data_IF_441423852232
#
_entry.id   IF_441423852232
#
_cell.length_a   1.000
_cell.length_b   1.000
_cell.length_c   1.000
_cell.angle_alpha   90.00
_cell.angle_beta   90.00
_cell.angle_gamma   90.00
#
_symmetry.space_group_name_H-M   'P 1'
#
loop_
_entity.id
_entity.type
_entity.pdbx_description
1 polymer ?
#
# COMPACT_ATOMS: atom_id res chain seq x y z
N UNK A 1 50.21 -26.53 11.46
CA UNK A 1 49.71 -27.32 12.60
C UNK A 1 50.30 -27.28 13.69
N UNK A 2 51.88 -27.79 13.82
CA UNK A 2 52.47 -27.91 15.23
C UNK A 2 52.72 -26.29 15.70
N UNK A 3 53.17 -25.44 15.01
CA UNK A 3 53.09 -23.98 15.68
C UNK A 3 51.87 -23.57 16.18
N UNK A 4 50.83 -23.68 15.57
CA UNK A 4 49.10 -23.72 16.10
C UNK A 4 49.30 -24.06 17.42
N UNK A 5 49.40 -25.32 17.37
CA UNK A 5 49.37 -26.40 19.20
C UNK A 5 50.42 -25.46 19.94
N UNK A 6 51.63 -25.24 19.53
CA UNK A 6 52.31 -24.30 20.48
C UNK A 6 51.53 -22.91 21.13
N UNK A 7 50.60 -22.24 20.29
CA UNK A 7 50.00 -21.30 21.14
C UNK A 7 49.99 -21.56 22.32
N UNK A 8 50.30 -20.24 23.32
CA UNK A 8 49.31 -20.11 24.57
C UNK A 8 48.45 -19.77 24.74
N UNK A 9 47.92 -18.91 24.11
CA UNK A 9 46.73 -18.00 23.85
C UNK A 9 46.25 -17.71 22.96
N UNK A 10 45.13 -17.44 22.69
CA UNK A 10 43.99 -16.98 21.84
C UNK A 10 44.79 -15.76 20.62
N UNK A 11 44.97 -15.00 21.28
CA UNK A 11 45.80 -13.94 20.41
C UNK A 11 47.21 -14.65 19.59
N UNK A 12 48.27 -15.48 20.21
CA UNK A 12 48.76 -16.10 19.47
C UNK A 12 48.73 -16.67 18.38
N UNK A 13 47.22 -17.63 18.99
CA UNK A 13 46.93 -18.28 17.43
C UNK A 13 45.97 -17.38 16.39
N UNK A 14 45.75 -16.51 16.99
CA UNK A 14 45.23 -15.62 16.03
C UNK A 14 46.09 -15.00 14.96
N UNK A 15 47.58 -14.60 15.76
CA UNK A 15 48.47 -14.12 14.98
C UNK A 15 49.31 -14.81 14.22
N UNK A 16 49.29 -16.16 14.25
CA UNK A 16 49.54 -17.47 13.37
C UNK A 16 48.54 -17.77 12.51
N UNK A 17 47.49 -17.53 12.07
CA UNK A 17 46.42 -17.29 11.35
C UNK A 17 46.38 -16.59 10.51
N UNK A 18 46.32 -15.38 10.93
CA UNK A 18 46.58 -14.13 9.99
C UNK A 18 47.94 -13.99 9.12
N UNK A 19 49.48 -14.51 10.00
CA UNK A 19 50.32 -14.90 8.65
C UNK A 19 50.09 -16.07 7.68
N UNK A 20 49.50 -17.12 8.17
CA UNK A 20 48.90 -17.95 7.16
C UNK A 20 47.97 -17.68 6.49
N UNK A 21 47.30 -16.86 6.59
CA UNK A 21 46.16 -16.10 5.57
C UNK A 21 47.11 -15.23 4.48
N UNK A 22 47.64 -14.37 5.18
CA UNK A 22 48.56 -13.36 4.29
C UNK A 22 49.50 -14.15 3.07
N UNK A 23 49.94 -15.27 3.66
CA UNK A 23 50.89 -16.40 2.80
C UNK A 23 50.00 -17.18 2.02
N UNK A 24 48.23 -16.92 1.84
CA UNK A 24 47.60 -17.80 1.08
C UNK A 24 47.77 -19.37 1.90
N UNK A 25 48.47 -19.80 2.83
CA UNK A 25 48.73 -20.97 3.27
C UNK A 25 47.75 -21.88 4.38
N UNK A 26 46.89 -20.63 4.56
CA UNK A 26 45.52 -21.45 5.53
C UNK A 26 44.39 -22.10 4.67
N UNK A 27 44.85 -22.82 3.56
CA UNK A 27 43.46 -23.73 2.81
C UNK A 27 44.85 -24.77 3.20
N UNK A 28 45.60 -24.99 3.45
CA UNK A 28 46.64 -26.20 4.06
C UNK A 28 46.04 -26.63 5.59
N UNK A 29 46.19 -25.71 5.81
CA UNK A 29 45.89 -25.90 7.55
C UNK A 29 44.48 -26.25 7.68
N UNK A 30 43.54 -25.63 7.06
CA UNK A 30 42.11 -26.19 7.26
C UNK A 30 41.42 -27.50 6.00
N UNK A 31 42.59 -28.08 5.54
CA UNK A 31 42.60 -29.18 4.40
C UNK A 31 41.80 -30.56 5.69
N UNK A 32 40.91 -31.15 4.75
CA UNK A 32 40.49 -32.33 5.64
C UNK A 32 40.32 -32.06 6.99
N UNK A 33 40.88 -32.99 8.19
CA UNK A 33 40.53 -33.16 9.45
C UNK A 33 41.34 -31.57 10.15
N UNK A 34 41.79 -31.22 9.33
CA UNK A 34 42.95 -29.33 10.32
C UNK A 34 41.49 -28.63 10.42
N UNK A 35 40.29 -28.31 9.69
CA UNK A 35 39.51 -27.72 9.96
C UNK A 35 39.11 -27.74 11.38
N UNK A 36 38.82 -29.19 11.84
CA UNK A 36 37.98 -29.45 13.03
C UNK A 36 39.29 -29.14 14.44
N UNK A 37 40.30 -29.45 13.92
CA UNK A 37 41.29 -29.69 14.63
C UNK A 37 41.74 -28.20 15.49
N UNK A 38 41.68 -27.05 14.11
CA UNK A 38 41.50 -25.23 14.35
C UNK A 38 41.24 -25.18 15.37
N UNK A 39 39.28 -25.70 14.78
CA UNK A 39 38.46 -25.48 16.09
C UNK A 39 38.28 -25.63 17.35
N UNK A 40 38.93 -27.09 17.66
CA UNK A 40 39.17 -27.37 19.19
C UNK A 40 40.22 -26.35 19.09
N UNK A 41 40.87 -25.98 18.87
CA UNK A 41 41.80 -24.98 19.54
C UNK A 41 41.39 -23.66 19.61
N UNK A 42 41.10 -22.87 19.19
CA UNK A 42 40.52 -21.81 19.50
C UNK A 42 39.61 -22.24 20.53
N UNK A 43 38.72 -23.49 20.55
CA UNK A 43 37.61 -23.45 22.02
C UNK A 43 38.80 -23.34 23.08
N UNK A 44 39.49 -24.55 23.01
CA UNK A 44 40.70 -24.36 23.90
C UNK A 44 41.63 -23.42 24.01
N UNK A 45 41.46 -22.34 23.72
CA UNK A 45 42.46 -20.91 23.93
C UNK A 45 40.69 -19.92 24.69
N UNK A 46 39.79 -20.04 24.58
CA UNK A 46 38.65 -19.63 24.99
C UNK A 46 38.44 -19.57 26.31
N UNK A 47 39.28 -19.61 27.60
CA UNK A 47 39.39 -19.43 28.80
C UNK A 47 38.95 -18.66 29.78
N UNK A 48 38.26 -17.42 29.34
CA UNK A 48 37.94 -16.37 30.10
C UNK A 48 36.73 -15.76 29.42
N UNK A 49 35.85 -15.16 29.96
CA UNK A 49 34.86 -13.65 29.16
C UNK A 49 34.67 -12.79 28.17
N UNK A 50 36.40 -12.96 28.46
CA UNK A 50 37.24 -11.91 27.87
C UNK A 50 37.70 -12.50 26.35
N UNK A 51 37.85 -13.10 26.98
CA UNK A 51 38.21 -14.59 25.08
C UNK A 51 37.12 -14.56 24.75
N UNK A 52 35.74 -14.79 24.50
CA UNK A 52 34.43 -15.44 24.01
C UNK A 52 34.68 -14.89 22.76
N UNK A 53 34.49 -13.19 22.99
CA UNK A 53 33.89 -12.56 21.12
C UNK A 53 35.42 -12.24 20.62
N UNK A 54 36.45 -12.20 21.34
CA UNK A 54 37.60 -12.39 20.11
C UNK A 54 37.61 -14.32 19.54
N UNK A 55 37.33 -14.94 20.81
CA UNK A 55 37.15 -16.60 19.92
C UNK A 55 35.89 -16.38 19.08
N UNK A 56 35.06 -15.99 19.14
CA UNK A 56 34.03 -15.48 18.15
C UNK A 56 35.00 -14.88 16.83
N UNK A 57 35.20 -14.23 16.67
CA UNK A 57 35.97 -13.38 15.42
C UNK A 57 36.96 -14.58 14.79
N UNK A 58 37.76 -15.72 15.39
CA UNK A 58 38.67 -16.27 14.89
C UNK A 58 37.73 -17.52 14.09
N UNK A 59 36.65 -18.00 14.54
CA UNK A 59 35.41 -19.19 14.82
C UNK A 59 34.63 -18.56 13.02
N UNK A 60 34.20 -16.99 13.37
CA UNK A 60 33.25 -16.53 11.76
C UNK A 60 34.69 -16.32 10.86
N UNK A 61 35.85 -16.07 11.09
CA UNK A 61 37.33 -16.05 10.33
C UNK A 61 37.27 -16.96 9.84
N UNK A 62 37.37 -18.22 10.28
CA UNK A 62 37.32 -19.49 9.84
C UNK A 62 35.70 -19.97 9.07
N UNK A 63 34.85 -19.45 9.22
CA UNK A 63 34.06 -20.30 8.74
C UNK A 63 33.96 -19.73 7.52
N UNK A 64 34.13 -18.55 7.19
CA UNK A 64 34.15 -17.53 5.73
C UNK A 64 35.18 -18.50 4.50
N UNK A 65 36.23 -19.18 5.20
CA UNK A 65 37.11 -19.80 4.40
C UNK A 65 37.13 -21.11 4.36
N UNK A 66 36.19 -21.58 4.61
CA UNK A 66 35.95 -23.08 5.12
C UNK A 66 35.36 -23.52 4.09
N UNK A 67 34.74 -22.62 3.18
CA UNK A 67 33.81 -23.26 1.48
C UNK A 67 33.00 -24.53 1.81
N UNK A 68 31.42 -24.48 2.16
CA UNK A 68 30.38 -25.71 2.31
C UNK A 68 31.11 -26.40 3.51
N UNK A 69 31.82 -26.20 4.38
CA UNK A 69 32.50 -26.88 5.68
C UNK A 69 31.90 -25.92 7.13
N UNK A 70 31.22 -24.86 6.98
CA UNK A 70 31.32 -23.92 7.76
C UNK A 70 30.53 -24.19 9.35
N UNK A 71 29.46 -25.53 8.84
CA UNK A 71 28.47 -26.59 9.68
C UNK A 71 29.30 -27.15 10.87
N UNK A 72 31.28 -27.30 10.84
CA UNK A 72 31.78 -27.78 11.95
C UNK A 72 31.95 -26.52 12.98
N UNK A 73 31.69 -25.45 12.63
CA UNK A 73 31.75 -24.50 13.51
C UNK A 73 30.54 -23.77 14.02
N UNK A 74 29.63 -23.86 12.98
CA UNK A 74 28.53 -23.30 13.55
C UNK A 74 27.47 -24.09 14.54
N UNK A 75 27.98 -25.49 14.24
CA UNK A 75 26.85 -26.84 14.88
C UNK A 75 27.61 -26.09 16.78
N UNK A 76 28.65 -25.57 16.83
CA UNK A 76 29.41 -25.25 18.45
C UNK A 76 29.17 -23.78 18.55
N UNK A 77 28.36 -23.51 17.74
CA UNK A 77 28.39 -21.55 18.17
C UNK A 77 27.52 -21.59 19.64
N UNK A 78 27.34 -22.18 20.07
CA UNK A 78 26.39 -22.09 21.49
C UNK A 78 27.29 -22.29 22.47
N UNK A 79 28.42 -23.16 21.80
CA UNK A 79 29.72 -23.39 23.25
C UNK A 79 30.20 -22.32 23.59
N UNK A 80 30.31 -21.15 22.59
CA UNK A 80 31.59 -20.10 22.48
C UNK A 80 31.79 -18.66 23.87
N UNK A 81 29.96 -18.60 24.14
CA UNK A 81 29.16 -17.80 24.81
C UNK A 81 28.93 -17.81 26.22
N UNK A 82 29.36 -17.81 27.36
CA UNK A 82 28.75 -18.12 28.74
C UNK A 82 27.51 -17.22 28.97
N UNK A 83 27.64 -16.16 28.33
CA UNK A 83 26.32 -15.40 28.64
C UNK A 83 26.44 -14.06 27.13
N UNK A 84 25.66 -13.02 27.44
CA UNK A 84 25.57 -12.33 26.56
C UNK A 84 26.83 -11.35 26.41
N UNK A 85 27.70 -11.41 24.97
CA UNK A 85 28.74 -10.89 25.34
C UNK A 85 29.20 -9.45 25.32
N UNK A 86 29.89 -8.76 25.72
CA UNK A 86 29.83 -7.19 25.21
C UNK A 86 29.89 -6.54 23.34
N UNK A 87 29.33 -5.15 23.53
CA UNK A 87 29.51 -4.90 22.09
C UNK A 87 30.73 -5.16 21.02
N UNK A 88 30.03 -5.51 20.20
CA UNK A 88 30.65 -5.88 18.64
C UNK A 88 31.87 -4.62 18.50
N UNK A 89 30.93 -3.59 18.22
CA UNK A 89 31.79 -2.06 17.96
C UNK A 89 33.02 -1.96 18.44
N UNK A 90 33.00 -2.67 19.97
CA UNK A 90 34.44 -2.63 20.31
C UNK A 90 35.50 -3.24 19.97
N UNK A 91 35.13 -3.81 19.02
CA UNK A 91 36.71 -4.62 17.93
C UNK A 91 37.30 -3.82 17.04
N UNK A 92 38.31 -4.03 16.80
CA UNK A 92 39.20 -2.71 16.30
C UNK A 92 39.02 -2.72 15.01
N UNK A 93 38.18 -4.05 13.73
CA UNK A 93 38.35 -3.68 12.49
C UNK A 93 36.71 -4.08 11.79
N UNK A 94 36.41 -3.59 10.66
CA UNK A 94 34.97 -4.07 10.28
C UNK A 94 35.14 -5.59 9.89
N UNK A 95 35.95 -6.23 9.48
CA UNK A 95 36.23 -7.42 9.57
C UNK A 95 36.03 -8.41 10.42
N UNK A 96 36.65 -8.44 11.49
CA UNK A 96 36.33 -8.36 12.72
C UNK A 96 34.81 -8.39 13.73
N UNK A 97 34.52 -6.99 13.26
CA UNK A 97 33.22 -6.84 13.65
C UNK A 97 32.40 -8.17 12.12
N UNK A 98 32.05 -8.10 11.07
CA UNK A 98 31.46 -8.83 10.51
C UNK A 98 31.80 -10.66 10.62
N UNK A 99 33.04 -10.96 11.60
CA UNK A 99 32.96 -12.26 11.82
C UNK A 99 32.10 -12.11 12.81
N UNK A 100 32.23 -11.86 13.98
CA UNK A 100 31.69 -12.11 15.13
C UNK A 100 30.31 -12.11 15.14
N UNK A 101 30.00 -11.07 14.34
CA UNK A 101 28.26 -10.99 14.05
C UNK A 101 27.73 -12.20 13.41
N UNK A 102 28.69 -12.86 12.11
CA UNK A 102 28.42 -14.26 11.97
C UNK A 102 28.14 -15.16 12.22
N UNK A 103 29.32 -15.48 13.46
CA UNK A 103 28.99 -16.38 14.77
C UNK A 103 27.83 -15.96 16.06
N UNK A 104 27.54 -14.77 15.92
CA UNK A 104 26.32 -14.48 17.21
C UNK A 104 24.89 -14.85 16.20
N UNK A 105 25.19 -14.58 15.08
CA UNK A 105 23.88 -15.14 14.40
C UNK A 105 23.70 -16.48 14.26
N UNK A 106 24.39 -17.26 14.67
CA UNK A 106 24.35 -18.98 14.92
C UNK A 106 23.93 -19.24 16.04
N UNK A 107 23.89 -18.47 17.16
CA UNK A 107 23.54 -18.53 18.61
C UNK A 107 22.04 -19.06 18.97
N UNK A 108 21.56 -20.18 19.34
CA UNK A 108 20.32 -20.34 19.69
C UNK A 108 20.05 -19.81 21.21
N UNK A 109 20.65 -19.00 21.41
CA UNK A 109 20.33 -18.44 23.02
C UNK A 109 19.49 -17.16 22.67
N UNK A 110 18.11 -17.16 23.63
CA UNK A 110 17.60 -16.09 23.48
C UNK A 110 17.92 -14.32 23.94
N UNK A 111 19.36 -13.83 24.01
CA UNK A 111 19.53 -12.87 24.42
C UNK A 111 19.91 -12.48 22.38
N UNK A 112 20.21 -13.26 21.62
CA UNK A 112 20.74 -12.40 20.42
C UNK A 112 19.69 -12.16 20.06
N UNK A 113 18.68 -11.99 19.76
CA UNK A 113 17.71 -11.38 18.99
C UNK A 113 17.46 -10.49 19.37
N UNK A 114 17.38 -9.69 20.61
CA UNK A 114 17.51 -8.16 21.35
C UNK A 114 19.03 -7.74 21.11
N UNK A 115 20.18 -8.19 21.53
CA UNK A 115 21.66 -8.16 21.00
C UNK A 115 21.74 -7.94 19.87
N UNK A 116 21.33 -8.46 18.69
CA UNK A 116 21.33 -8.36 17.54
C UNK A 116 20.50 -7.08 16.96
N UNK A 117 19.56 -6.98 17.08
CA UNK A 117 19.07 -5.32 17.00
C UNK A 117 19.68 -4.29 17.63
N UNK A 118 20.08 -4.75 18.58
CA UNK A 118 20.97 -3.18 19.45
C UNK A 118 22.46 -2.99 18.99
N UNK A 119 22.90 -4.31 18.35
CA UNK A 119 24.44 -3.72 18.29
C UNK A 119 24.08 -3.57 16.97
N UNK A 120 23.10 -3.87 15.55
CA UNK A 120 22.90 -3.34 14.41
C UNK A 120 22.93 -1.84 14.35
N UNK A 121 22.34 -1.41 15.55
CA UNK A 121 21.94 0.15 15.76
C UNK A 121 23.48 0.69 16.32
N UNK A 122 23.97 -0.03 17.27
CA UNK A 122 25.03 0.80 17.76
C UNK A 122 26.48 0.80 17.08
N UNK A 123 26.09 -0.14 16.15
CA UNK A 123 28.02 -0.60 15.11
C UNK A 123 28.11 1.05 14.48
N UNK A 124 29.01 1.30 14.83
CA UNK A 124 29.86 3.24 14.28
C UNK A 124 30.14 2.90 12.72
N UNK A 125 30.83 2.21 12.58
CA UNK A 125 31.45 1.54 11.18
C UNK A 125 31.25 0.12 11.46
N UNK A 126 30.83 -0.64 10.01
CA UNK A 126 30.72 -1.73 9.59
C UNK A 126 29.53 -2.12 9.00
N UNK A 127 29.41 -1.74 8.27
CA UNK A 127 28.00 -1.99 7.42
C UNK A 127 27.58 -3.46 7.28
N UNK A 128 29.02 -4.14 6.68
CA UNK A 128 28.78 -5.74 6.33
C UNK A 128 28.37 -6.36 7.91
N UNK A 129 28.80 -6.27 9.19
CA UNK A 129 28.28 -6.76 10.34
C UNK A 129 27.02 -6.38 10.59
N UNK A 130 26.56 -4.95 10.80
CA UNK A 130 25.52 -4.65 10.27
C UNK A 130 23.80 -5.53 9.76
N UNK A 131 24.55 -5.57 8.49
CA UNK A 131 24.10 -6.14 7.28
C UNK A 131 23.71 -7.97 7.80
N UNK A 132 24.41 -8.77 8.23
CA UNK A 132 24.39 -9.83 8.61
C UNK A 132 23.77 -9.73 9.84
N UNK A 133 23.55 -8.66 11.03
CA UNK A 133 23.08 -8.76 12.37
C UNK A 133 21.19 -8.78 11.88
N UNK A 134 21.14 -7.51 11.22
CA UNK A 134 19.62 -7.45 10.50
C UNK A 134 18.93 -8.36 9.68
N UNK A 135 20.13 -9.19 8.62
CA UNK A 135 19.40 -9.58 8.18
C UNK A 135 18.51 -11.18 8.63
N UNK A 136 19.51 -11.55 9.71
CA UNK A 136 19.41 -12.31 10.91
C UNK A 136 18.32 -12.22 11.37
N UNK A 137 18.13 -11.35 11.84
CA UNK A 137 17.17 -10.52 12.63
C UNK A 137 15.60 -10.70 12.03
N UNK A 138 15.82 -10.33 10.44
CA UNK A 138 14.68 -10.38 9.62
C UNK A 138 14.11 -11.88 9.19
N UNK A 139 15.21 -12.83 9.12
CA UNK A 139 15.01 -14.22 9.24
C UNK A 139 14.17 -14.82 10.43
N UNK A 140 14.71 -14.31 11.39
CA UNK A 140 13.35 -14.57 12.70
C UNK A 140 12.22 -14.32 12.90
N UNK A 141 11.68 -13.28 12.06
CA UNK A 141 10.86 -12.68 12.51
C UNK A 141 9.77 -13.03 11.14
N UNK A 142 8.32 -13.05 11.69
CA UNK A 142 7.06 -13.64 10.54
C UNK A 142 7.13 -12.77 9.53
N UNK A 143 7.43 -11.68 9.36
CA UNK A 143 7.38 -10.52 8.10
C UNK A 143 8.14 -9.21 8.75
N UNK A 144 8.19 -8.43 7.70
CA UNK A 144 8.54 -6.91 7.45
C UNK A 144 8.66 -6.24 8.28
N UNK A 145 6.90 -6.21 8.94
CA UNK A 145 5.96 -5.76 9.70
C UNK A 145 6.60 -5.33 10.90
N UNK A 146 6.91 -6.71 11.62
CA UNK A 146 7.74 -7.45 12.93
C UNK A 146 8.40 -7.07 12.80
N UNK A 147 10.00 -6.77 11.98
CA UNK A 147 11.19 -6.66 11.63
C UNK A 147 11.36 -5.19 12.10
N UNK A 148 10.35 -4.35 11.68
CA UNK A 148 10.83 -2.62 11.87
C UNK A 148 10.03 -2.47 13.31
N UNK A 149 8.78 -3.39 13.80
CA UNK A 149 8.59 -2.99 15.42
C UNK A 149 9.80 -3.36 16.02
N UNK A 150 10.03 -4.67 16.03
CA UNK A 150 11.13 -4.37 16.72
C UNK A 150 12.75 -4.54 16.70
N UNK A 151 12.94 -3.77 15.31
CA UNK A 151 14.00 -2.64 15.66
C UNK A 151 13.53 -1.26 16.16
N UNK A 152 12.41 -0.99 16.13
CA UNK A 152 12.01 0.34 16.62
C UNK A 152 12.32 0.37 17.73
N UNK A 153 11.68 -0.53 18.52
CA UNK A 153 11.66 -1.20 20.28
C UNK A 153 13.30 -1.24 20.89
N UNK A 154 14.00 -1.34 19.82
CA UNK A 154 15.40 -1.15 20.19
C UNK A 154 16.23 0.47 20.18
N UNK A 155 15.73 1.32 19.74
CA UNK A 155 15.61 2.78 19.49
C UNK A 155 16.31 3.57 20.55
N UNK A 156 15.42 3.43 21.70
CA UNK A 156 16.02 3.66 23.23
C UNK A 156 17.35 3.56 23.89
N UNK A 157 17.58 2.39 23.20
CA UNK A 157 18.89 1.51 23.67
C UNK A 157 20.24 2.55 22.96
N UNK A 158 19.89 3.12 22.03
CA UNK A 158 21.21 3.96 21.54
C UNK A 158 21.72 5.30 22.17
N UNK A 159 21.32 5.68 23.27
CA UNK A 159 21.65 6.41 23.99
C UNK A 159 21.31 7.86 23.34
N UNK A 160 21.66 8.76 23.86
CA UNK A 160 21.91 10.17 23.61
C UNK A 160 23.12 10.17 22.18
N UNK A 161 22.70 11.13 21.47
CA UNK A 161 23.91 11.37 20.45
C UNK A 161 23.92 12.95 20.48
N UNK A 162 25.31 13.04 20.11
CA UNK A 162 25.88 14.54 20.45
C UNK A 162 24.75 15.60 19.68
N UNK A 163 24.32 15.43 18.39
CA UNK A 163 23.57 16.20 17.47
C UNK A 163 22.80 15.42 16.91
N UNK A 164 21.28 16.17 16.63
CA UNK A 164 20.54 15.80 15.61
C UNK A 164 21.20 14.61 14.08
N UNK A 165 21.97 15.94 13.56
CA UNK A 165 23.13 15.03 12.19
C UNK A 165 23.60 14.23 12.64
N UNK A 166 24.36 14.10 13.80
CA UNK A 166 25.06 12.46 13.96
C UNK A 166 24.01 11.61 14.16
N UNK A 167 22.74 11.82 14.82
CA UNK A 167 21.68 10.78 14.82
C UNK A 167 21.16 10.31 13.08
N UNK A 168 21.20 11.19 12.33
CA UNK A 168 20.45 11.23 11.21
C UNK A 168 21.90 10.36 10.28
N UNK A 169 23.32 11.05 10.11
CA UNK A 169 24.01 9.87 9.58
C UNK A 169 23.87 9.08 10.18
N UNK A 170 23.84 8.41 10.77
CA UNK A 170 23.63 6.80 12.11
C UNK A 170 22.86 5.84 11.22
N UNK A 171 21.40 6.79 11.43
CA UNK A 171 19.97 5.88 10.65
C UNK A 171 20.59 5.98 9.46
N UNK A 172 20.86 7.16 8.11
CA UNK A 172 21.33 6.92 7.12
C UNK A 172 21.99 5.60 6.58
N UNK A 173 22.85 5.06 7.71
CA UNK A 173 23.69 3.96 7.14
C UNK A 173 22.87 2.72 7.63
N UNK A 174 22.40 2.74 8.64
CA UNK A 174 20.94 1.71 9.38
C UNK A 174 19.63 1.42 8.01
N UNK A 175 19.69 2.70 7.67
CA UNK A 175 18.52 2.32 6.59
C UNK A 175 18.81 2.12 5.28
N UNK A 176 19.86 2.66 4.74
CA UNK A 176 20.71 1.88 3.73
C UNK A 176 20.78 0.20 3.62
N UNK A 177 21.33 -0.61 5.18
CA UNK A 177 21.50 -1.63 5.03
C UNK A 177 20.07 -2.33 4.78
N UNK A 178 19.07 -1.94 5.48
CA UNK A 178 17.87 -2.24 5.59
C UNK A 178 17.04 -2.54 4.11
N UNK A 179 17.11 -1.02 3.23
CA UNK A 179 17.15 -1.17 2.23
C UNK A 179 17.81 -2.38 1.21
N UNK A 180 18.87 -2.56 1.20
CA UNK A 180 19.35 -3.78 0.74
C UNK A 180 19.23 -4.82 1.00
N UNK A 181 18.67 -5.25 2.07
CA UNK A 181 18.22 -6.33 2.70
C UNK A 181 17.10 -6.78 2.23
N UNK A 182 16.02 -6.06 2.19
CA UNK A 182 14.26 -5.57 1.80
C UNK A 182 14.24 -6.17 -0.06
N UNK A 183 15.47 -5.85 -0.59
CA UNK A 183 15.94 -5.88 -2.09
C UNK A 183 15.73 -6.90 -2.58
N UNK A 184 15.74 -8.06 -1.91
CA UNK A 184 16.03 -9.74 -1.51
C UNK A 184 15.15 -10.60 -0.78
N UNK A 185 14.58 -9.72 0.11
CA UNK A 185 13.43 -10.57 0.54
C UNK A 185 12.58 -11.07 -0.28
N UNK A 186 11.49 -11.50 -0.03
CA UNK A 186 10.65 -12.80 -0.66
C UNK A 186 9.68 -13.14 0.33
N UNK A 187 9.95 -13.05 1.42
CA UNK A 187 8.66 -13.48 2.39
C UNK A 187 7.64 -12.69 2.68
N UNK A 188 7.01 -12.69 3.67
CA UNK A 188 5.85 -12.12 4.05
C UNK A 188 6.02 -10.46 4.21
N UNK A 189 5.48 -9.71 3.94
CA UNK A 189 5.46 -7.90 4.38
C UNK A 189 4.63 -7.38 5.89
N UNK A 190 3.43 -8.57 5.81
CA UNK A 190 2.95 -8.18 7.10
C UNK A 190 1.78 -7.16 7.34
N UNK A 191 0.61 -6.87 8.21
CA UNK A 191 -0.20 -5.86 8.09
C UNK A 191 0.24 -4.71 8.71
N UNK A 192 -0.60 -3.57 7.98
CA UNK A 192 -0.06 -2.19 8.60
C UNK A 192 1.58 -1.69 8.25
N UNK A 193 2.41 -2.22 7.34
CA UNK A 193 3.69 -2.37 7.33
C UNK A 193 3.81 -0.71 6.73
N UNK A 194 3.12 0.19 6.46
CA UNK A 194 3.15 1.39 5.95
C UNK A 194 3.39 2.59 7.55
N UNK A 195 2.05 2.07 8.43
CA UNK A 195 2.20 2.56 9.59
C UNK A 195 3.85 2.02 10.27
N UNK A 196 4.10 1.25 10.48
CA UNK A 196 4.77 0.72 10.95
C UNK A 196 6.46 1.68 10.34
N UNK A 197 6.46 2.25 9.19
CA UNK A 197 7.77 2.31 8.23
C UNK A 197 7.68 3.86 8.96
N UNK A 198 5.98 4.06 8.77
CA UNK A 198 5.69 6.19 9.30
C UNK A 198 6.30 6.23 10.84
N UNK A 199 6.28 5.18 11.43
CA UNK A 199 6.55 5.19 13.17
C UNK A 199 7.95 5.06 13.31
N UNK A 200 8.80 4.31 12.59
CA UNK A 200 9.90 3.90 12.35
C UNK A 200 10.81 5.47 11.91
N UNK A 201 10.01 6.41 10.90
CA UNK A 201 10.32 7.31 10.42
C UNK A 201 10.16 8.81 11.46
N UNK A 202 9.31 8.79 12.11
CA UNK A 202 9.11 9.49 13.27
C UNK A 202 9.94 9.28 14.62
N UNK A 203 10.26 7.87 14.94
CA UNK A 203 11.45 7.41 15.72
C UNK A 203 13.07 8.35 15.16
N UNK A 204 12.93 7.91 14.01
CA UNK A 204 14.42 8.42 13.09
C UNK A 204 14.89 9.98 13.00
N UNK A 205 14.00 10.57 12.64
CA UNK A 205 13.86 12.22 12.75
C UNK A 205 13.61 12.40 14.10
N UNK A 206 13.05 11.94 15.09
CA UNK A 206 13.38 12.61 16.16
C UNK A 206 12.44 14.24 16.51
N UNK A 207 12.50 14.72 17.26
CA UNK A 207 12.28 15.97 18.05
C UNK A 207 12.47 17.07 17.06
N UNK A 208 13.62 17.48 17.02
CA UNK A 208 14.36 18.55 16.42
C UNK A 208 15.31 18.13 15.11
N UNK A 209 15.01 19.51 13.89
CA UNK A 209 15.81 18.89 12.50
C UNK A 209 16.62 20.49 12.24
N UNK A 210 16.78 21.25 13.29
CA UNK A 210 17.09 22.88 12.86
C UNK A 210 18.79 22.69 12.61
N UNK A 211 19.23 21.81 12.93
CA UNK A 211 20.66 21.96 12.19
C UNK A 211 20.93 20.88 11.72
N UNK A 212 20.27 20.08 10.73
CA UNK A 212 20.34 18.90 10.15
C UNK A 212 20.88 19.26 8.29
N UNK A 213 21.82 18.19 7.47
CA UNK A 213 21.92 18.64 6.70
C UNK A 213 21.12 18.07 5.56
N UNK A 214 20.53 19.04 4.56
CA UNK A 214 19.54 18.74 3.47
C UNK A 214 20.02 17.58 2.67
N UNK A 215 21.07 17.01 2.24
CA UNK A 215 21.26 16.41 1.77
C UNK A 215 21.37 14.45 2.37
N UNK A 216 21.61 15.00 3.91
CA UNK A 216 21.37 13.69 4.80
C UNK A 216 19.96 13.63 5.40
N UNK A 217 19.32 14.47 5.22
CA UNK A 217 17.89 14.15 5.60
C UNK A 217 17.07 13.51 3.89
N UNK A 218 17.33 14.14 3.11
CA UNK A 218 16.99 13.38 1.86
C UNK A 218 17.42 12.53 1.17
N UNK A 219 18.88 12.07 1.84
CA UNK A 219 18.88 10.33 1.37
C UNK A 219 18.02 9.71 2.78
N UNK A 220 17.84 9.70 4.02
CA UNK A 220 17.13 9.26 4.75
C UNK A 220 15.70 9.14 4.75
N UNK A 221 15.22 9.92 3.81
CA UNK A 221 14.06 10.22 3.31
C UNK A 221 13.50 9.09 2.00
N UNK A 222 14.17 9.12 1.28
CA UNK A 222 14.62 8.59 -0.08
C UNK A 222 14.82 6.63 0.14
N UNK A 223 15.47 6.52 0.97
CA UNK A 223 15.49 5.00 2.04
C UNK A 223 14.35 4.41 2.56
N UNK A 224 13.57 5.53 2.99
CA UNK A 224 12.42 5.18 3.58
C UNK A 224 11.07 4.75 2.28
N UNK A 225 11.30 5.50 1.22
CA UNK A 225 10.92 5.43 0.07
C UNK A 225 11.31 4.11 -1.20
N UNK A 226 12.17 3.80 -0.60
CA UNK A 226 13.32 2.52 -1.87
C UNK A 226 12.69 1.76 -0.99
N UNK A 227 12.16 1.23 0.22
CA UNK A 227 11.62 0.53 1.02
C UNK A 227 10.13 0.74 1.11
N UNK A 228 9.55 1.31 0.96
CA UNK A 228 7.94 1.43 0.82
C UNK A 228 7.68 1.00 -0.98
N UNK A 229 8.52 1.82 -1.70
CA UNK A 229 8.37 1.40 -3.38
C UNK A 229 8.36 -0.60 -3.39
N UNK A 230 9.68 -1.27 -2.86
CA UNK A 230 9.54 -2.49 -2.63
C UNK A 230 8.96 -3.17 -2.01
N UNK A 231 8.08 -2.82 -1.04
CA UNK A 231 7.05 -3.48 -0.15
C UNK A 231 5.68 -3.32 -1.05
N UNK A 232 5.48 -2.36 -1.85
CA UNK A 232 4.74 -2.58 -2.88
C UNK A 232 4.53 -3.39 -4.04
N UNK A 233 5.89 -3.52 -4.50
CA UNK A 233 6.71 -4.99 -5.42
C UNK A 233 6.45 -5.82 -4.88
N UNK A 234 6.62 -6.56 -3.90
CA UNK A 234 6.32 -7.32 -3.46
C UNK A 234 4.98 -7.81 -3.31
N UNK A 235 4.29 -7.27 -2.71
CA UNK A 235 2.83 -7.50 -2.96
C UNK A 235 1.67 -5.65 -3.11
N UNK A 236 1.43 -6.32 -4.54
CA UNK A 236 0.52 -4.98 -5.52
C UNK A 236 -0.57 -4.84 -4.59
N UNK A 237 -0.93 -5.43 -3.71
CA UNK A 237 -2.51 -5.51 -3.40
C UNK A 237 -2.70 -4.38 -2.35
N UNK A 238 -1.58 -4.01 -1.72
CA UNK A 238 -0.98 -2.91 -0.76
C UNK A 238 -1.34 -1.82 -1.23
N UNK A 239 -0.54 -1.64 -2.07
CA UNK A 239 -0.51 -0.22 -2.98
C UNK A 239 -2.13 0.28 -2.87
N UNK A 240 -3.58 -0.15 -3.29
CA UNK A 240 -4.64 0.07 -2.82
C UNK A 240 -5.18 0.52 -1.44
N UNK A 241 -4.24 0.32 -0.71
CA UNK A 241 -4.64 1.05 0.82
C UNK A 241 -4.11 2.46 1.32
N UNK A 242 -4.35 3.47 1.43
CA UNK A 242 -3.63 4.71 1.91
C UNK A 242 -2.94 4.65 3.06
N UNK A 243 -3.10 3.44 4.06
CA UNK A 243 -2.64 3.41 5.36
C UNK A 243 -0.82 2.94 4.25
N UNK A 244 -0.88 2.14 3.71
CA UNK A 244 0.71 1.69 2.60
C UNK A 244 1.25 2.87 2.98
N UNK A 245 0.99 4.20 2.40
CA UNK A 245 1.72 5.31 2.18
C UNK A 245 1.94 6.06 3.24
N UNK A 246 1.54 6.15 4.58
CA UNK A 246 1.71 6.57 5.92
C UNK A 246 2.77 7.59 5.65
N UNK A 247 4.05 6.83 5.55
CA UNK A 247 5.17 7.64 5.24
C UNK A 247 5.12 8.91 4.84
N UNK A 248 4.48 8.94 3.60
CA UNK A 248 4.60 10.33 2.44
C UNK A 248 4.49 11.59 4.03
N UNK A 249 3.06 11.46 4.13
CA UNK A 249 2.26 12.47 5.14
C UNK A 249 2.94 12.42 6.46
N UNK A 250 3.38 11.81 7.26
CA UNK A 250 4.31 11.79 7.97
C UNK A 250 5.63 12.46 8.43
N UNK A 251 6.47 11.80 7.04
CA UNK A 251 7.69 12.95 6.26
C UNK A 251 7.26 13.94 6.17
N UNK A 252 6.36 14.22 5.46
CA UNK A 252 5.44 16.07 5.05
C UNK A 252 5.64 16.75 6.40
N UNK A 253 4.78 16.37 7.58
CA UNK A 253 4.29 16.94 8.57
C UNK A 253 5.48 17.24 9.25
N UNK A 254 6.18 16.31 9.19
CA UNK A 254 7.30 16.33 10.39
C UNK A 254 8.74 17.05 9.95
N UNK A 255 9.08 17.29 8.55
CA UNK A 255 10.17 18.41 8.01
C UNK A 255 9.36 19.33 7.32
N UNK A 256 8.14 19.39 7.30
CA UNK A 256 7.19 20.91 6.54
C UNK A 256 7.07 20.88 5.25
N UNK A 257 6.24 22.11 5.07
CA UNK A 257 6.04 22.08 3.13
C UNK A 257 7.20 22.71 2.45
N UNK A 258 7.79 23.48 3.11
CA UNK A 258 9.12 24.09 2.25
C UNK A 258 10.28 23.12 1.95
N UNK A 259 10.71 22.32 2.91
CA UNK A 259 11.71 21.25 3.25
C UNK A 259 11.08 20.13 2.13
N UNK A 260 10.00 19.73 2.73
CA UNK A 260 9.28 18.67 2.13
C UNK A 260 9.01 18.99 0.04
N UNK A 261 9.00 20.15 -0.46
CA UNK A 261 8.92 20.69 -1.36
C UNK A 261 10.26 20.58 -2.41
N UNK A 262 11.56 20.93 -1.79
CA UNK A 262 12.75 20.53 -2.16
C UNK A 262 12.69 19.12 -1.70
N UNK A 263 12.56 18.25 -1.29
CA UNK A 263 12.84 16.48 -1.31
C UNK A 263 12.25 15.87 -2.58
N UNK A 264 11.04 16.77 -2.60
CA UNK A 264 10.17 16.23 -3.88
C UNK A 264 11.09 16.44 -5.33
N UNK A 265 11.30 17.11 -5.22
CA UNK A 265 12.62 17.41 -6.64
C UNK A 265 13.73 16.92 -6.68
N UNK A 266 14.31 16.55 -5.52
CA UNK A 266 15.77 15.77 -5.14
C UNK A 266 15.33 14.00 -5.62
N UNK A 267 14.13 13.99 -4.80
CA UNK A 267 14.25 12.49 -4.52
C UNK A 267 13.90 11.20 -5.75
N UNK A 268 15.33 10.28 -5.35
CA UNK A 268 14.91 9.38 -6.49
C UNK A 268 13.94 8.50 -6.90
N UNK A 269 13.52 8.27 -5.31
CA UNK A 269 12.36 6.88 -5.32
C UNK A 269 10.78 7.63 -5.39
N UNK A 270 10.44 9.27 -5.72
CA UNK A 270 9.68 9.31 -5.81
C UNK A 270 8.53 9.33 -7.23
N UNK A 271 9.64 9.31 -8.20
CA UNK A 271 8.93 8.93 -9.57
C UNK A 271 8.24 7.50 -9.59
N UNK A 272 8.73 6.35 -9.40
CA UNK A 272 8.01 5.22 -8.97
C UNK A 272 7.14 5.36 -7.70
N UNK A 273 6.80 6.21 -6.80
CA UNK A 273 6.29 6.62 -5.84
C UNK A 273 4.45 6.92 -6.63
N UNK A 274 4.73 7.73 -7.09
CA UNK A 274 3.84 8.38 -8.38
C UNK A 274 2.90 7.65 -9.13
N UNK A 275 4.17 6.67 -9.57
CA UNK A 275 3.43 5.72 -10.57
C UNK A 275 2.30 4.95 -9.95
N UNK A 276 3.08 4.46 -8.45
CA UNK A 276 2.19 3.24 -7.76
C UNK A 276 1.06 3.72 -7.38
N UNK A 277 0.86 4.96 -6.83
CA UNK A 277 -0.52 5.47 -6.46
C UNK A 277 -1.63 6.15 -7.97
N UNK A 278 -0.79 6.60 -9.16
CA UNK A 278 -1.73 6.97 -10.50
C UNK A 278 -2.48 5.27 -10.73
N UNK A 279 -1.79 4.25 -10.41
CA UNK A 279 -2.01 2.75 -10.79
C UNK A 279 -2.68 2.52 -9.91
N UNK A 280 -2.68 2.36 -8.80
CA UNK A 280 -3.76 2.57 -7.73
C UNK A 280 -5.28 3.15 -7.46
N UNK A 281 -4.99 4.19 -8.42
CA UNK A 281 -5.55 5.40 -8.16
C UNK A 281 -6.73 4.55 -9.87
N UNK A 282 -6.22 4.35 -11.15
CA UNK A 282 -6.83 3.87 -12.02
C UNK A 282 -7.38 2.42 -11.41
N UNK A 283 -7.28 1.54 -10.93
CA UNK A 283 -7.76 0.12 -10.49
C UNK A 283 -8.67 0.77 -9.48
N UNK A 284 -8.76 1.55 -8.73
CA UNK A 284 -9.37 2.14 -7.53
C UNK A 284 -10.75 2.14 -8.54
N UNK A 285 -10.45 3.55 -9.52
CA UNK A 285 -11.83 4.05 -10.68
C UNK A 285 -12.27 3.00 -11.37
N UNK A 286 -11.54 1.90 -12.21
CA UNK A 286 -12.24 0.90 -12.35
C UNK A 286 -13.13 -0.12 -11.43
N UNK A 287 -12.78 -0.21 -10.51
CA UNK A 287 -13.67 -0.28 -9.73
C UNK A 287 -15.05 0.27 -9.24
N UNK A 288 -15.06 1.59 -10.02
CA UNK A 288 -16.44 2.79 -9.81
C UNK A 288 -16.02 3.27 -8.60
N UNK A 289 -14.75 3.32 -7.23
CA UNK A 289 -14.49 3.72 -6.22
C UNK A 289 -13.75 5.39 -6.20
N UNK A 290 -14.45 6.25 -5.13
CA UNK A 290 -13.56 7.13 -4.99
C UNK A 290 -12.64 7.03 -4.00
N UNK A 291 -11.61 7.40 -3.28
CA UNK A 291 -11.13 7.67 -2.34
C UNK A 291 -9.93 8.30 -1.73
N UNK A 292 -10.22 9.27 -0.65
CA UNK A 292 -10.23 11.00 -0.22
C UNK A 292 -8.16 10.21 0.37
N UNK A 293 -8.51 9.22 0.70
CA UNK A 293 -6.52 8.73 1.89
C UNK A 293 -6.12 9.05 0.41
N UNK A 294 -6.16 8.00 -0.30
CA UNK A 294 -5.19 8.45 -1.39
C UNK A 294 -4.74 9.29 -2.40
N UNK A 295 -6.23 10.32 -2.15
CA UNK A 295 -5.53 11.57 -3.05
C UNK A 295 -4.81 12.60 -2.03
N UNK A 296 -5.21 12.16 -0.33
CA UNK A 296 -3.99 12.83 0.22
C UNK A 296 -2.67 12.23 0.27
N UNK A 297 -2.65 11.01 0.06
CA UNK A 297 -0.79 10.92 -0.44
C UNK A 297 -0.48 10.92 -2.02
N UNK A 298 -1.35 11.13 -2.68
CA UNK A 298 -1.04 11.93 -4.12
C UNK A 298 -0.90 12.87 -3.68
N UNK A 299 -1.11 13.95 -3.02
CA UNK A 299 -1.20 15.68 -2.50
C UNK A 299 0.37 15.65 -1.72
N UNK A 300 0.79 14.76 -0.68
CA UNK A 300 1.78 14.29 -0.60
C UNK A 300 3.16 14.17 -1.71
N UNK A 301 2.78 13.78 -2.44
CA UNK A 301 4.00 13.43 -3.56
C UNK A 301 4.43 14.93 -4.82
N UNK A 302 3.19 15.36 -4.38
CA UNK A 302 3.33 16.80 -5.77
C UNK A 302 3.37 18.13 -4.79
N UNK A 303 3.46 19.07 -5.57
CA UNK A 303 4.15 20.54 -5.14
C UNK A 303 2.65 20.93 -5.11
N UNK A 304 1.40 20.75 -5.61
CA UNK A 304 0.43 21.08 -5.28
C UNK A 304 -0.90 20.42 -6.05
N UNK A 305 -2.14 20.92 -5.61
CA UNK A 305 -3.35 19.79 -6.21
C UNK A 305 -3.34 20.23 -7.41
N UNK A 306 -3.48 21.18 -8.48
CA UNK A 306 -3.39 21.21 -9.69
C UNK A 306 -2.71 20.15 -10.72
N UNK A 307 -1.36 19.98 -9.86
CA UNK A 307 -0.38 19.33 -10.38
C UNK A 307 -1.01 17.45 -10.45
N UNK A 308 -1.65 17.40 -9.19
CA UNK A 308 -2.29 16.04 -9.19
C UNK A 308 -3.57 15.92 -9.79
N UNK A 309 -4.07 16.71 -9.88
CA UNK A 309 -5.17 16.74 -11.06
C UNK A 309 -4.56 16.93 -12.71
N UNK A 310 -3.65 17.49 -12.99
CA UNK A 310 -3.21 17.08 -14.15
C UNK A 310 -2.40 15.63 -14.40
N UNK A 311 -1.52 15.12 -13.49
CA UNK A 311 -1.07 14.38 -13.53
C UNK A 311 -2.49 12.86 -13.78
N UNK A 312 -3.34 12.96 -12.74
CA UNK A 312 -4.12 11.90 -12.86
C UNK A 312 -5.06 11.90 -14.72
N UNK A 313 -5.44 13.77 -14.83
CA UNK A 313 -6.21 13.47 -16.11
C UNK A 313 -4.95 13.03 -16.88
N UNK A 314 -3.53 12.48 -17.12
CA UNK A 314 -2.67 12.52 -18.27
C UNK A 314 -2.86 11.05 -17.78
N UNK A 315 -2.45 10.03 -16.96
CA UNK A 315 -2.99 9.20 -16.69
C UNK A 315 -3.56 8.15 -16.98
N UNK A 316 -4.93 8.99 -16.74
CA UNK A 316 -6.13 8.18 -16.90
C UNK A 316 -6.75 8.09 -18.74
N UNK A 317 -5.74 9.41 -19.74
CA UNK A 317 -6.19 9.49 -21.02
C UNK A 317 -7.03 8.32 -21.88
N UNK A 318 -6.17 7.51 -21.64
CA UNK A 318 -6.65 5.66 -22.52
C UNK A 318 -7.73 5.27 -21.76
N UNK A 319 -8.37 5.81 -20.67
CA UNK A 319 -9.31 4.25 -19.96
C UNK A 319 -10.64 4.75 -20.31
N UNK A 320 -10.99 4.55 -21.09
CA UNK A 320 -12.11 5.16 -21.70
C UNK A 320 -13.72 4.28 -20.85
N UNK A 321 -12.86 2.92 -19.64
CA UNK A 321 -14.15 2.00 -19.20
C UNK A 321 -14.60 3.15 -18.07
N UNK A 322 -14.01 4.14 -17.72
CA UNK A 322 -14.29 4.77 -16.81
C UNK A 322 -15.85 5.40 -16.14
N UNK A 323 -16.69 5.21 -15.52
CA UNK A 323 -17.54 6.09 -15.12
C UNK A 323 -17.29 7.90 -15.16
N UNK A 324 -18.43 8.57 -15.74
CA UNK A 324 -18.01 9.84 -15.71
C UNK A 324 -17.91 10.41 -14.60
N UNK A 325 -18.98 10.43 -13.54
CA UNK A 325 -18.90 11.14 -12.80
C UNK A 325 -17.69 10.68 -11.37
N UNK A 326 -17.05 9.39 -11.02
CA UNK A 326 -16.05 9.12 -10.72
C UNK A 326 -14.54 9.56 -11.18
N UNK A 327 -14.61 9.39 -12.77
CA UNK A 327 -13.29 9.80 -13.33
C UNK A 327 -13.21 11.12 -13.32
N UNK A 328 -14.49 12.17 -13.13
CA UNK A 328 -14.75 13.38 -12.74
C UNK A 328 -14.12 13.60 -11.92
N UNK A 329 -14.55 12.85 -10.43
CA UNK A 329 -13.82 12.70 -9.28
C UNK A 329 -12.75 13.21 -9.24
N UNK A 330 -11.79 11.45 -9.94
CA UNK A 330 -10.28 11.87 -9.91
C UNK A 330 -9.56 12.85 -10.67
N UNK A 331 -10.55 13.03 -11.36
CA UNK A 331 -10.01 13.99 -12.50
C UNK A 331 -9.96 15.84 -11.97
N UNK A 332 -10.54 16.01 -10.61
CA UNK A 332 -10.81 17.25 -10.02
C UNK A 332 -9.71 16.97 -8.82
N UNK A 333 -8.55 15.81 -8.95
CA UNK A 333 -8.06 15.41 -7.21
C UNK A 333 -8.69 15.02 -6.10
N UNK A 334 -10.08 14.96 -6.13
CA UNK A 334 -11.00 14.58 -5.07
C UNK A 334 -11.66 15.90 -4.41
N UNK A 335 -11.33 16.91 -5.24
CA UNK A 335 -12.12 17.94 -5.46
C UNK A 335 -13.49 17.78 -5.73
N UNK A 336 -14.44 16.76 -4.31
CA UNK A 336 -15.91 17.02 -4.34
C UNK A 336 -16.47 17.89 -5.09
N UNK A 337 -17.19 18.40 -6.03
CA UNK A 337 -18.09 19.45 -6.34
C UNK A 337 -18.84 19.40 -4.91
N UNK A 338 -19.09 20.05 -3.99
CA UNK A 338 -19.70 20.67 -3.29
C UNK A 338 -20.86 21.39 -3.83
N UNK A 339 -21.72 20.86 -5.04
CA UNK A 339 -22.64 20.79 -5.19
C UNK A 339 -23.13 19.33 -4.44
N UNK A 340 -23.47 19.40 -3.08
CA UNK A 340 -24.66 19.20 -2.69
C UNK A 340 -26.03 19.27 -3.89
N UNK A 341 -25.59 18.34 -4.20
CA UNK A 341 -27.08 17.78 -4.91
C UNK A 341 -26.71 16.77 -4.34
N UNK A 342 -28.12 16.93 -3.15
CA UNK A 342 -29.16 16.24 -2.57
C UNK A 342 -28.92 14.84 -3.59
N UNK A 343 -29.69 13.78 -3.44
CA UNK A 343 -29.75 12.68 -4.42
C UNK A 343 -31.32 13.26 -4.81
N UNK A 344 -31.32 14.37 -5.24
CA UNK A 344 -32.92 14.78 -6.72
C UNK A 344 -32.19 14.03 -7.91
N UNK A 345 -33.05 12.21 -7.43
CA UNK A 345 -33.51 11.95 -8.94
C UNK A 345 -33.54 13.12 -10.07
N UNK A 346 -32.53 12.90 -10.57
CA UNK A 346 -32.24 13.62 -12.17
C UNK A 346 -33.46 13.18 -12.97
N UNK A 347 -34.50 13.40 -12.98
CA UNK A 347 -35.52 13.96 -13.73
C UNK A 347 -34.97 14.52 -15.04
N UNK A 348 -34.38 14.58 -15.80
CA UNK A 348 -33.50 15.35 -16.51
C UNK A 348 -33.88 16.50 -16.62
N UNK A 349 -32.88 17.69 -16.67
CA UNK A 349 -32.86 19.08 -17.03
C UNK A 349 -33.44 19.52 -18.17
N UNK A 350 -34.02 19.19 -18.72
CA UNK A 350 -35.12 19.64 -19.94
C UNK A 350 -36.04 19.62 -20.05
N UNK A 351 -36.90 20.02 -20.24
CA UNK A 351 -38.60 20.67 -20.29
C UNK A 351 -39.20 19.42 -21.16
N UNK A 352 -38.62 18.78 -22.10
CA UNK A 352 -38.53 17.34 -22.98
C UNK A 352 -38.29 15.96 -22.32
N UNK A 353 -37.78 16.17 -21.14
CA UNK A 353 -37.23 15.18 -20.15
C UNK A 353 -38.42 15.14 -19.05
N UNK A 354 -38.68 15.94 -18.54
CA UNK A 354 -39.84 16.42 -17.54
C UNK A 354 -41.15 15.82 -18.05
N UNK A 355 -41.24 16.64 -19.61
CA UNK A 355 -42.99 16.07 -20.20
C UNK A 355 -42.65 14.85 -20.11
N UNK A 356 -41.74 14.28 -20.45
CA UNK A 356 -41.35 12.67 -21.16
C UNK A 356 -42.15 11.83 -19.92
N UNK A 357 -41.29 12.09 -18.28
CA UNK A 357 -41.62 11.52 -17.32
C UNK A 357 -42.80 11.36 -16.91
N UNK A 358 -43.61 12.35 -17.16
CA UNK A 358 -44.87 12.46 -17.18
C UNK A 358 -45.65 11.59 -17.86
N UNK A 359 -45.15 11.57 -19.17
CA UNK A 359 -45.93 10.73 -20.23
C UNK A 359 -46.01 9.39 -19.99
N UNK A 360 -44.56 8.71 -19.41
CA UNK A 360 -44.46 7.47 -18.75
C UNK A 360 -45.60 7.49 -17.48
N UNK A 361 -45.84 8.24 -16.52
CA UNK A 361 -46.15 8.07 -15.35
C UNK A 361 -48.00 8.25 -15.85
N UNK A 362 -48.11 8.40 -16.30
CA UNK A 362 -49.87 8.64 -17.20
C UNK A 362 -49.71 7.38 -17.57
N UNK A 363 -49.13 7.23 -18.56
CA UNK A 363 -49.15 5.99 -19.80
C UNK A 363 -49.30 4.84 -18.74
N UNK A 364 -48.57 4.41 -17.61
CA UNK A 364 -48.11 3.07 -16.59
C UNK A 364 -49.59 3.29 -16.02
N UNK A 365 -50.07 3.96 -15.71
CA UNK A 365 -51.04 4.27 -14.90
C UNK A 365 -52.80 4.13 -15.89
N UNK A 366 -52.88 4.24 -16.98
CA UNK A 366 -53.88 4.46 -17.68
C UNK A 366 -54.95 2.72 -17.43
N UNK A 367 -54.67 2.13 -17.13
CA UNK A 367 -55.01 0.50 -17.30
C UNK A 367 -55.90 0.81 -15.94
N UNK A 368 -55.36 0.92 -14.77
CA UNK A 368 -55.49 1.27 -13.54
C UNK A 368 -56.95 2.09 -13.29
N UNK A 369 -56.23 3.17 -13.97
CA UNK A 369 -57.43 4.32 -13.49
C UNK A 369 -58.21 4.04 -14.23
N UNK A 370 -58.61 3.51 -15.86
CA UNK A 370 -59.57 3.23 -16.47
C UNK A 370 -60.55 1.85 -15.65
N UNK A 371 -59.97 0.73 -15.29
CA UNK A 371 -60.33 -0.21 -14.40
C UNK A 371 -61.27 0.63 -13.11
N UNK A 372 -60.65 1.57 -12.40
CA UNK A 372 -61.13 2.40 -11.32
C UNK A 372 -62.60 2.93 -11.99
N UNK A 373 -62.56 3.80 -12.98
CA UNK A 373 -63.47 3.96 -13.92
C UNK A 373 -64.63 3.26 -13.86
N UNK A 374 -64.43 1.98 -14.70
CA UNK A 374 -65.60 1.17 -14.80
C UNK A 374 -66.52 0.10 -13.52
N UNK A 375 -65.44 -0.29 -13.14
CA UNK A 375 -65.68 -1.16 -11.84
C UNK A 375 -65.91 -0.51 -10.29
N UNK A 376 -65.20 0.12 -10.41
CA UNK A 376 -64.81 0.40 -8.68
C UNK A 376 -66.00 1.83 -8.56
N UNK A 377 -66.29 2.76 -9.73
CA UNK A 377 -67.16 3.90 -9.50
C UNK A 377 -68.21 3.34 -9.42
N UNK A 378 -68.93 2.57 -10.71
CA UNK A 378 -70.33 1.54 -10.60
C UNK A 378 -70.84 1.22 -9.35
N UNK A 379 -69.81 0.18 -8.90
CA UNK A 379 -70.04 -0.46 -7.42
C UNK A 379 -70.54 0.61 -6.25
N UNK A 380 -69.23 2.02 -5.87
CA UNK A 380 -69.65 2.92 -5.27
C UNK A 380 -71.15 3.52 -5.34
N UNK A 381 -71.83 3.97 -6.73
CA UNK A 381 -72.71 4.63 -7.05
C UNK A 381 -73.75 3.82 -6.47
N UNK A 382 -73.61 2.71 -6.17
CA UNK A 382 -75.08 1.23 -5.46
C UNK A 382 -74.76 1.62 -3.76
N UNK A 383 -73.26 1.49 -3.19
CA UNK A 383 -73.38 1.55 -2.41
C UNK A 383 -72.73 2.82 -1.02
N UNK A 384 -72.37 3.63 -1.87
CA UNK A 384 -71.81 5.07 -1.54
C UNK A 384 -71.62 5.64 -2.42
N UNK A 385 -72.98 7.19 -2.74
CA UNK A 385 -72.96 7.58 -3.75
C UNK A 385 -71.99 8.88 -3.80
N UNK A 386 -72.13 9.58 -2.40
CA UNK A 386 -70.64 10.54 -2.32
C UNK A 386 -69.44 10.52 -2.47
N UNK A 387 -68.86 8.91 -2.18
CA UNK A 387 -67.47 8.48 -2.52
C UNK A 387 -67.55 8.63 -4.35
N UNK A 388 -68.69 7.69 -4.94
CA UNK A 388 -68.36 7.79 -6.25
C UNK A 388 -68.07 8.92 -6.87
N UNK A 389 -68.91 9.81 -6.27
CA UNK A 389 -68.66 11.55 -7.28
C UNK A 389 -67.42 12.11 -6.89
N UNK A 390 -67.09 11.53 -6.05
CA UNK A 390 -65.21 12.24 -5.78
C UNK A 390 -64.38 11.00 -6.33
N UNK A 391 -64.47 9.83 -6.60
CA UNK A 391 -64.06 9.11 -7.27
C UNK A 391 -64.14 9.00 -9.16
N UNK A 392 -65.17 9.15 -9.30
CA UNK A 392 -65.73 9.77 -10.54
C UNK A 392 -64.91 10.41 -10.89
N UNK A 393 -64.66 12.11 -10.12
CA UNK A 393 -64.13 13.72 -10.26
C UNK A 393 -62.29 12.91 -10.30
N UNK A 394 -61.65 12.03 -9.68
CA UNK A 394 -60.64 11.69 -9.72
C UNK A 394 -60.28 10.75 -11.16
N UNK A 395 -61.07 10.04 -11.18
CA UNK A 395 -60.78 9.63 -12.81
C UNK A 395 -60.81 10.28 -13.91
N UNK A 396 -62.05 11.02 -13.60
CA UNK A 396 -61.77 12.77 -14.85
C UNK A 396 -60.67 13.34 -14.82
N UNK A 397 -60.14 13.67 -13.32
CA UNK A 397 -59.35 14.48 -13.61
C UNK A 397 -57.38 14.42 -13.92
N UNK A 398 -57.86 12.67 -13.90
CA UNK A 398 -56.77 12.02 -14.30
C UNK A 398 -56.64 11.79 -15.30
N UNK A 399 -57.75 11.64 -16.23
CA UNK A 399 -58.15 11.60 -17.98
C UNK A 399 -57.58 12.77 -18.62
N UNK A 400 -58.17 14.04 -17.85
CA UNK A 400 -57.62 15.34 -18.63
C UNK A 400 -55.79 15.79 -18.37
N UNK A 401 -55.49 14.99 -17.15
CA UNK A 401 -53.75 15.25 -16.81
C UNK A 401 -53.22 14.50 -18.08
N UNK A 402 -53.60 12.95 -18.34
CA UNK A 402 -53.30 12.14 -19.29
C UNK A 402 -53.49 12.86 -20.68
N UNK A 403 -54.17 14.03 -21.24
CA UNK A 403 -54.53 14.31 -22.67
C UNK A 403 -53.63 15.46 -23.04
N UNK A 404 -53.39 16.32 -21.47
CA UNK A 404 -52.68 17.34 -21.62
C UNK A 404 -50.78 16.72 -21.89
N UNK A 405 -50.35 15.70 -20.91
CA UNK A 405 -49.66 15.16 -20.91
C UNK A 405 -48.98 14.52 -22.21
N UNK A 406 -50.08 13.72 -23.31
CA UNK A 406 -50.13 13.43 -24.87
C UNK A 406 -49.89 15.07 -25.72
N UNK A 407 -50.62 15.98 -25.22
CA UNK A 407 -50.44 16.83 -26.38
C UNK A 407 -48.91 17.65 -26.07
N UNK A 408 -48.88 17.69 -25.00
CA UNK A 408 -47.26 18.71 -24.47
C UNK A 408 -46.28 17.47 -25.21
N UNK A 409 -46.17 16.25 -25.13
CA UNK A 409 -45.77 15.58 -25.86
C UNK A 409 -45.82 15.40 -27.18
N UNK A 410 -46.76 15.27 -27.65
CA UNK A 410 -46.94 15.59 -29.60
C UNK A 410 -46.48 17.07 -29.65
N UNK A 411 -46.48 17.99 -29.04
CA UNK A 411 -45.81 19.43 -29.50
C UNK A 411 -44.27 19.39 -29.57
N UNK A 412 -43.78 18.68 -28.94
CA UNK A 412 -42.14 18.19 -28.31
C UNK A 412 -41.47 17.33 -29.12
N UNK A 413 -42.48 17.12 -30.41
CA UNK A 413 -42.18 15.30 -30.87
C UNK A 413 -41.44 14.30 -29.85
N UNK A 414 -42.09 14.05 -28.53
CA UNK A 414 -41.39 12.98 -27.63
C UNK A 414 -41.89 11.63 -28.48
N UNK A 415 -41.84 10.74 -28.57
CA UNK A 415 -41.76 9.42 -28.44
C UNK A 415 -41.60 8.49 -27.68
N UNK A 416 -42.13 7.24 -27.17
CA UNK A 416 -41.69 6.34 -26.36
C UNK A 416 -41.14 5.50 -26.55
N UNK A 417 -40.16 3.91 -26.68
CA UNK A 417 -39.26 3.41 -26.79
C UNK A 417 -40.19 1.85 -27.34
N UNK A 418 -41.40 1.99 -26.75
CA UNK A 418 -41.89 0.73 -27.23
C UNK A 418 -41.22 -0.56 -26.46
N UNK A 419 -40.53 -0.81 -25.81
CA UNK A 419 -39.84 -1.96 -25.31
C UNK A 419 -40.26 -2.79 -24.24
N UNK A 420 -41.23 -1.97 -23.67
CA UNK A 420 -41.88 -2.43 -22.01
C UNK A 420 -41.99 -4.46 -22.24
N UNK A 421 -41.22 -5.16 -21.99
CA UNK A 421 -41.73 -6.66 -21.80
C UNK A 421 -40.44 -7.34 -22.56
N UNK A 422 -39.64 -6.34 -23.40
CA UNK A 422 -38.92 -7.06 -24.22
C UNK A 422 -37.44 -7.68 -23.68
N UNK A 423 -36.78 -8.21 -24.07
CA UNK A 423 -35.70 -8.77 -23.15
C UNK A 423 -34.51 -8.72 -24.54
N UNK A 424 -33.25 -7.75 -24.23
CA UNK A 424 -32.41 -7.31 -24.76
C UNK A 424 -31.19 -7.06 -23.86
N UNK A 425 -30.16 -7.25 -24.36
CA UNK A 425 -28.45 -7.10 -24.08
C UNK A 425 -28.51 -5.78 -22.96
N UNK A 426 -27.92 -5.89 -22.19
CA UNK A 426 -27.54 -4.72 -21.24
C UNK A 426 -27.22 -3.82 -21.48
N UNK A 427 -27.17 -2.58 -21.77
CA UNK A 427 -26.60 -1.21 -22.17
C UNK A 427 -26.78 -0.20 -20.87
N UNK A 428 -25.40 -0.18 -20.20
CA UNK A 428 -25.49 0.94 -18.74
C UNK A 428 -25.53 2.55 -20.25
N UNK A 429 -25.36 2.83 -20.88
CA UNK A 429 -25.73 3.86 -21.71
C UNK A 429 -27.39 3.58 -22.25
N UNK A 430 -28.23 3.24 -22.58
CA UNK A 430 -29.15 2.52 -22.99
C UNK A 430 -30.09 2.40 -21.97
N UNK A 431 -29.72 2.02 -20.94
CA UNK A 431 -30.83 1.44 -20.14
C UNK A 431 -30.48 1.74 -18.68
N UNK A 432 -31.58 1.89 -17.29
CA UNK A 432 -31.30 2.39 -16.30
C UNK A 432 -32.05 0.82 -15.47
N UNK A 433 -30.66 0.12 -14.94
CA UNK A 433 -31.16 -0.93 -13.86
C UNK A 433 -31.96 -0.85 -12.77
N UNK A 434 -32.99 -1.69 -12.42
CA UNK A 434 -33.71 -1.46 -10.60
C UNK A 434 -32.71 -2.01 -10.25
N UNK A 435 -32.68 -1.45 -8.93
CA UNK A 435 -31.71 -1.90 -7.62
C UNK A 435 -30.35 -1.37 -8.46
N UNK A 436 -29.88 -0.47 -9.23
CA UNK A 436 -28.90 -0.64 -9.51
C UNK A 436 -27.99 -1.25 -10.83
N UNK A 437 -26.76 -1.15 -10.58
CA UNK A 437 -25.76 -1.85 -11.68
C UNK A 437 -25.17 -3.16 -11.30
N UNK A 438 -25.72 -4.48 -11.75
CA UNK A 438 -25.18 -5.54 -11.05
C UNK A 438 -24.18 -6.29 -12.20
N UNK A 439 -23.13 -6.50 -11.67
CA UNK A 439 -22.04 -6.89 -12.60
C UNK A 439 -22.41 -8.70 -12.68
N UNK A 440 -21.87 -8.81 -14.06
CA UNK A 440 -22.15 -10.43 -14.28
C UNK A 440 -23.53 -10.49 -15.04
N UNK A 441 -24.38 -9.37 -15.31
CA UNK A 441 -25.95 -9.11 -15.93
C UNK A 441 -25.50 -8.81 -17.17
N UNK A 442 -25.86 -10.02 -18.41
CA UNK A 442 -26.02 -9.73 -19.86
C UNK A 442 -27.16 -9.80 -20.36
N UNK A 443 -28.24 -9.84 -20.24
CA UNK A 443 -29.47 -10.06 -20.72
C UNK A 443 -30.35 -8.93 -19.33
N UNK A 444 -31.24 -8.40 -20.05
CA UNK A 444 -32.20 -8.10 -19.15
C UNK A 444 -33.81 -7.78 -19.70
N UNK A 445 -34.75 -8.00 -18.99
CA UNK A 445 -36.25 -7.61 -19.01
C UNK A 445 -36.63 -5.99 -19.05
N UNK A 446 -37.41 -5.09 -20.16
CA UNK A 446 -37.55 -4.11 -20.15
C UNK A 446 -38.87 -3.99 -18.67
N UNK A 447 -38.86 -3.39 -18.00
CA UNK A 447 -39.71 -3.53 -17.01
C UNK A 447 -40.64 -2.00 -17.39
N UNK A 448 -39.90 -1.06 -17.68
CA UNK A 448 -40.91 0.94 -18.07
C UNK A 448 -39.96 0.50 -19.53
N UNK A 449 -40.44 1.66 -20.32
CA UNK A 449 -40.26 2.56 -21.42
C UNK A 449 -39.62 3.60 -20.97
N UNK A 450 -38.40 3.98 -22.11
CA UNK A 450 -38.02 4.86 -21.91
C UNK A 450 -38.59 6.01 -22.71
N UNK A 451 -38.46 7.19 -23.25
CA UNK A 451 -38.25 8.18 -23.95
C UNK A 451 -37.06 8.94 -25.09
N UNK A 452 -37.96 9.01 -26.52
CA UNK A 452 -36.95 9.34 -27.59
C UNK A 452 -37.75 10.53 -28.17
N UNK A 453 -36.68 11.43 -28.92
CA UNK A 453 -37.02 12.46 -29.05
C UNK A 453 -35.68 12.64 -30.53
N UNK A 454 -36.05 13.00 -31.54
CA UNK A 454 -35.67 13.10 -32.79
C UNK A 454 -34.91 14.50 -33.23
N UNK A 455 -33.21 14.39 -33.24
CA UNK A 455 -32.80 15.40 -33.71
C UNK A 455 -32.50 16.03 -34.54
N UNK A 456 -32.60 16.25 -35.84
CA UNK A 456 -31.97 16.51 -37.14
C UNK A 456 -31.44 15.10 -37.78
N UNK A 457 -32.41 14.22 -37.61
CA UNK A 457 -32.50 12.73 -38.22
C UNK A 457 -31.40 11.79 -37.15
N UNK A 458 -31.01 12.37 -36.07
CA UNK A 458 -30.29 11.40 -34.89
C UNK A 458 -31.37 11.26 -33.67
N UNK A 459 -31.77 9.93 -33.66
CA UNK A 459 -32.70 9.62 -32.14
C UNK A 459 -31.74 9.69 -30.73
N UNK A 460 -32.32 10.47 -30.37
CA UNK A 460 -32.08 10.61 -28.67
C UNK A 460 -32.36 10.31 -27.30
N UNK A 461 -32.25 9.59 -26.86
CA UNK A 461 -32.95 8.19 -25.40
C UNK A 461 -32.96 10.05 -24.73
N UNK A 462 -34.39 10.49 -24.23
CA UNK A 462 -34.17 11.34 -22.83
C UNK A 462 -34.57 10.94 -21.80
N UNK A 463 -35.33 10.12 -21.85
CA UNK A 463 -35.44 9.37 -20.06
C UNK A 463 -35.40 7.90 -20.89
N UNK A 464 -34.04 7.07 -19.71
CA UNK A 464 -34.03 5.32 -20.24
C UNK A 464 -35.12 5.02 -19.87
N UNK A 465 -35.18 3.50 -20.54
CA UNK A 465 -36.34 2.85 -20.09
C UNK A 465 -35.40 1.69 -18.72
N UNK A 466 -36.56 1.64 -18.09
CA UNK A 466 -36.17 0.90 -16.51
C UNK A 466 -36.12 -1.12 -17.07
N UNK A 467 -34.55 -2.03 -16.88
CA UNK A 467 -34.74 -2.58 -16.89
C UNK A 467 -34.19 -3.82 -15.49
N UNK A 468 -34.60 -4.98 -15.44
CA UNK A 468 -34.25 -5.87 -14.62
C UNK A 468 -33.61 -7.13 -15.41
N UNK A 469 -32.83 -7.96 -14.47
CA UNK A 469 -31.90 -8.52 -14.58
C UNK A 469 -32.61 -9.89 -15.16
N UNK A 470 -32.63 -10.75 -16.34
CA UNK A 470 -33.01 -11.90 -17.07
C UNK A 470 -32.87 -12.67 -16.97
N UNK A 471 -33.50 -13.40 -15.44
CA UNK A 471 -33.25 -14.78 -15.06
C UNK A 471 -32.71 -15.83 -16.05
#
# INVERSE_FOLDING_TARGET
MAQLRASATLRELSELMTRAMAERSHQVLIKDEGLSEVVSLVFERIRAPEDELPGAVELGRLAAVARNREAVIFDRADDVFSVEPPSIDGLIDGDAKAYAAHLVTHVGASWVAPYAYRESLAIESADGARSTLLSACLEREQSVADWVVALREQVASLGSFPTPDARLRRWRRVLDVMGTIMEHWRGDVGANIGGELADLLSEVLGKSLEVVDDDVLFDVLDQMLRMLARLIEIRFSMALYASTYAVLERGKRHVGAGVWGQFLNRSRQMSRIRVALLESALVLSRQNRTDREIIGALLACYSSRPQVAAAIKRHFVDARDLDPDVRAWWSSAGEATESRREVEHRVGNNEDAQIGALLIEVESNQEAMEKIGRAVVQFLEISEPVLASTTRAAVSGYQNIAQIARRLARMRKLTRTDLKGERLEYNPLEHEMLGGHKSGVRRVRVVRDGIKKEFSGKVKTLVKPWVEADE
#
